data_IF_830389075911
#
_entry.id   IF_830389075911
#
_cell.length_a   1.000
_cell.length_b   1.000
_cell.length_c   1.000
_cell.angle_alpha   90.00
_cell.angle_beta   90.00
_cell.angle_gamma   90.00
#
_symmetry.space_group_name_H-M   'P 1'
#
loop_
_entity.id
_entity.type
_entity.pdbx_description
1 polymer ?
#
# COMPACT_ATOMS: atom_id res chain seq x y z
N UNK A 1 39.08 14.89 27.63
CA UNK A 1 38.05 13.47 27.93
C UNK A 1 38.09 13.50 25.90
N UNK A 2 38.40 12.09 25.77
CA UNK A 2 38.18 12.01 24.32
C UNK A 2 37.34 10.91 24.50
N UNK A 3 35.97 11.20 24.06
CA UNK A 3 35.10 10.08 24.12
C UNK A 3 34.68 9.24 22.86
N UNK A 4 35.46 8.17 22.73
CA UNK A 4 35.70 7.38 21.51
C UNK A 4 34.69 5.95 21.46
N UNK A 5 34.29 5.99 20.02
CA UNK A 5 33.18 5.42 20.71
C UNK A 5 33.46 4.16 18.97
N UNK A 6 33.02 3.22 19.28
CA UNK A 6 33.66 1.91 18.28
C UNK A 6 32.72 1.70 17.42
N UNK A 7 33.01 1.79 16.07
CA UNK A 7 32.04 1.67 14.87
C UNK A 7 31.54 0.28 14.50
N UNK A 8 30.24 0.70 14.12
CA UNK A 8 29.52 -0.85 14.34
C UNK A 8 30.23 -1.72 13.03
N UNK A 9 30.46 -1.09 11.77
CA UNK A 9 30.78 -1.83 10.70
C UNK A 9 31.82 -2.38 10.69
N UNK A 10 33.50 -1.81 11.02
CA UNK A 10 34.83 -1.82 10.91
C UNK A 10 35.48 -2.11 12.36
N UNK A 11 34.56 -2.05 13.61
CA UNK A 11 35.18 -2.62 14.78
C UNK A 11 36.32 -2.02 15.30
N UNK A 12 37.10 -0.67 14.60
CA UNK A 12 37.83 -0.08 14.72
C UNK A 12 37.08 1.08 15.77
N UNK A 13 38.33 1.64 16.54
CA UNK A 13 37.93 2.66 17.84
C UNK A 13 38.12 4.09 16.87
N UNK A 14 36.91 5.06 16.91
CA UNK A 14 37.44 6.32 15.94
C UNK A 14 36.77 7.36 17.23
N UNK A 15 37.18 8.63 16.91
CA UNK A 15 36.84 9.61 17.78
C UNK A 15 35.30 10.21 17.66
N UNK A 16 34.44 10.22 18.93
CA UNK A 16 33.03 10.43 18.35
C UNK A 16 32.22 11.53 18.23
N UNK A 17 33.48 12.41 17.52
CA UNK A 17 33.23 14.23 17.44
C UNK A 17 32.83 14.20 15.42
N UNK A 18 33.27 13.27 15.01
CA UNK A 18 32.65 12.94 13.74
C UNK A 18 31.51 11.82 13.63
N UNK A 19 30.75 12.37 12.60
CA UNK A 19 29.24 11.95 12.30
C UNK A 19 29.85 10.03 11.17
N UNK A 20 31.14 10.65 10.71
CA UNK A 20 31.62 9.48 9.92
C UNK A 20 32.75 8.62 10.79
N UNK A 21 33.05 7.28 10.30
CA UNK A 21 34.26 6.63 9.96
C UNK A 21 35.51 6.65 9.70
N UNK A 22 36.51 7.55 9.86
CA UNK A 22 37.92 7.60 9.40
C UNK A 22 38.39 6.44 8.87
N UNK A 23 37.31 5.09 9.31
CA UNK A 23 38.20 4.66 8.47
C UNK A 23 37.49 3.35 7.70
N UNK A 24 36.38 3.59 7.27
CA UNK A 24 35.43 3.00 6.82
C UNK A 24 34.29 3.75 5.92
N UNK A 25 34.38 4.77 6.20
CA UNK A 25 32.91 6.21 5.71
C UNK A 25 31.59 5.37 6.69
N UNK A 26 31.68 4.90 6.96
CA UNK A 26 30.08 4.01 6.96
C UNK A 26 29.75 5.33 8.54
N UNK A 27 28.54 5.57 8.24
CA UNK A 27 27.75 6.59 8.95
C UNK A 27 27.91 6.34 10.34
N UNK A 28 28.76 6.29 11.82
CA UNK A 28 28.32 6.08 12.62
C UNK A 28 27.10 6.18 13.64
N UNK A 29 26.19 7.17 12.92
CA UNK A 29 24.87 7.45 13.29
C UNK A 29 23.61 6.45 13.22
N UNK A 30 23.47 5.53 13.98
CA UNK A 30 22.22 4.54 13.50
C UNK A 30 20.76 5.09 12.81
N UNK A 31 20.73 5.98 13.46
CA UNK A 31 19.64 7.29 13.14
C UNK A 31 19.60 7.56 11.19
N UNK A 32 20.51 7.94 11.46
CA UNK A 32 20.72 8.18 9.57
C UNK A 32 20.48 6.74 8.77
N UNK A 33 21.15 5.82 8.87
CA UNK A 33 20.94 4.63 8.37
C UNK A 33 19.22 4.22 8.34
N UNK A 34 18.73 4.18 9.25
CA UNK A 34 17.06 3.83 9.57
C UNK A 34 16.44 4.76 8.63
N UNK A 35 16.73 5.90 8.56
CA UNK A 35 16.25 7.06 7.50
C UNK A 35 16.03 6.89 6.56
N UNK A 36 17.51 6.35 5.84
CA UNK A 36 17.58 6.01 4.65
C UNK A 36 17.03 4.70 4.31
N UNK A 37 17.14 3.73 4.85
CA UNK A 37 16.19 2.54 4.81
C UNK A 37 14.89 2.66 4.98
N UNK A 38 14.26 3.77 5.36
CA UNK A 38 12.87 3.94 5.31
C UNK A 38 12.46 4.72 4.15
N UNK A 39 13.08 5.43 3.83
CA UNK A 39 13.21 6.48 2.73
C UNK A 39 13.31 5.15 1.14
N UNK A 40 14.35 4.22 1.43
CA UNK A 40 14.66 3.28 0.15
C UNK A 40 13.19 2.17 0.24
N UNK A 41 11.99 1.83 1.24
CA UNK A 41 11.34 1.25 1.16
C UNK A 41 10.34 2.11 0.66
N UNK A 42 9.86 2.92 1.30
CA UNK A 42 8.89 3.76 0.70
C UNK A 42 8.72 4.56 -0.69
N UNK A 43 10.20 4.04 -1.59
CA UNK A 43 10.23 4.43 -2.97
C UNK A 43 10.13 2.87 -3.51
N UNK A 44 10.39 1.82 -2.77
CA UNK A 44 10.08 0.57 -3.32
C UNK A 44 8.29 0.34 -3.01
N UNK A 45 7.99 0.79 -2.46
CA UNK A 45 6.31 1.08 -2.21
C UNK A 45 5.78 1.44 -3.08
N UNK A 46 6.09 2.76 -3.54
CA UNK A 46 5.17 4.07 -4.86
C UNK A 46 5.50 3.21 -5.52
N UNK A 47 7.06 2.48 -5.94
CA UNK A 47 7.31 1.95 -7.47
C UNK A 47 6.16 0.49 -7.66
N UNK A 48 6.36 -0.67 -6.14
CA UNK A 48 5.15 -1.41 -6.41
C UNK A 48 3.74 -0.79 -7.00
N UNK A 49 3.52 0.41 -6.38
CA UNK A 49 2.20 0.61 -6.55
C UNK A 49 1.46 1.18 -7.86
N UNK A 50 2.95 1.97 -8.42
CA UNK A 50 2.45 2.19 -9.33
C UNK A 50 2.54 0.80 -10.65
N UNK A 51 3.80 0.27 -10.58
CA UNK A 51 3.15 -1.23 -11.43
C UNK A 51 2.31 -1.66 -11.28
N UNK A 52 1.83 -1.89 -10.18
CA UNK A 52 0.40 -2.60 -9.74
C UNK A 52 -0.74 -1.33 -10.27
N UNK A 53 -0.87 -0.73 -10.26
CA UNK A 53 -1.87 0.69 -10.87
C UNK A 53 -1.15 0.29 -12.67
N UNK A 54 -0.29 0.48 -13.21
CA UNK A 54 -0.22 0.19 -14.47
C UNK A 54 -0.50 -1.19 -15.08
N UNK A 55 -0.30 -2.26 -14.52
CA UNK A 55 -0.97 -3.97 -14.88
C UNK A 55 -2.47 -3.23 -14.67
N UNK A 56 -2.93 -3.22 -13.38
CA UNK A 56 -4.37 -2.69 -13.41
C UNK A 56 -5.29 -1.84 -14.14
N UNK A 57 -4.54 -0.87 -14.47
CA UNK A 57 -5.03 0.66 -15.69
C UNK A 57 -4.74 -0.46 -16.82
N UNK A 58 -3.96 -1.53 -17.66
CA UNK A 58 -4.11 -2.18 -18.29
C UNK A 58 -4.72 -3.19 -18.63
N UNK A 59 -4.99 -3.82 -17.37
CA UNK A 59 -6.44 -5.06 -17.01
C UNK A 59 -7.25 -4.18 -17.84
N UNK A 60 -7.63 -3.29 -16.42
CA UNK A 60 -9.18 -2.54 -17.15
C UNK A 60 -9.16 -1.79 -18.07
N UNK A 61 -7.85 -1.35 -18.84
CA UNK A 61 -8.13 -0.88 -20.23
C UNK A 61 -8.33 -1.90 -21.16
N UNK A 62 -7.88 -3.24 -20.78
CA UNK A 62 -8.47 -4.28 -21.70
C UNK A 62 -9.10 -4.46 -21.95
N UNK A 63 -9.95 -4.61 -20.45
CA UNK A 63 -11.69 -4.87 -20.31
C UNK A 63 -12.59 -3.72 -20.94
N UNK A 64 -12.20 -2.48 -20.93
CA UNK A 64 -12.58 -1.45 -21.13
C UNK A 64 -12.93 -0.92 -22.92
N UNK A 65 -11.43 -1.74 -23.22
CA UNK A 65 -11.82 -2.37 -24.96
C UNK A 65 -11.69 -3.10 -25.24
N UNK A 66 -12.42 -4.10 -24.68
CA UNK A 66 -13.30 -5.29 -24.70
C UNK A 66 -14.90 -5.11 -24.10
N UNK A 67 -15.29 -3.79 -24.28
CA UNK A 67 -16.32 -3.52 -23.95
C UNK A 67 -17.59 -3.78 -25.36
N UNK A 68 -17.52 -4.94 -25.23
CA UNK A 68 -18.86 -5.28 -26.10
C UNK A 68 -19.81 -5.19 -25.50
N UNK A 69 -21.02 -4.20 -26.35
CA UNK A 69 -22.39 -3.72 -25.81
C UNK A 69 -22.78 -4.48 -24.84
N UNK A 70 -22.38 -5.84 -24.38
CA UNK A 70 -22.92 -6.79 -23.54
C UNK A 70 -22.49 -6.49 -22.11
N UNK A 71 -21.52 -6.18 -21.82
CA UNK A 71 -20.97 -5.59 -20.58
C UNK A 71 -21.79 -4.72 -19.69
N UNK A 72 -21.95 -3.38 -20.62
CA UNK A 72 -22.84 -2.77 -19.93
C UNK A 72 -24.43 -3.05 -19.33
N UNK A 73 -24.88 -3.73 -20.45
CA UNK A 73 -26.40 -4.32 -20.74
C UNK A 73 -26.02 -5.19 -18.99
N UNK A 74 -25.37 -6.39 -19.04
CA UNK A 74 -25.18 -6.66 -17.59
C UNK A 74 -25.06 -6.35 -16.73
N UNK A 75 -24.11 -4.91 -16.47
CA UNK A 75 -23.89 -4.81 -15.63
C UNK A 75 -25.50 -3.71 -15.18
N UNK A 76 -25.81 -2.91 -15.97
CA UNK A 76 -27.15 -2.53 -15.65
C UNK A 76 -28.49 -3.26 -15.09
N UNK A 77 -28.31 -4.43 -15.91
CA UNK A 77 -29.72 -5.77 -15.40
C UNK A 77 -29.06 -6.12 -13.77
N UNK A 78 -28.02 -6.27 -13.72
CA UNK A 78 -27.42 -6.22 -12.38
C UNK A 78 -27.88 -5.43 -11.00
N UNK A 79 -27.55 -4.23 -11.89
CA UNK A 79 -27.54 -3.25 -10.97
C UNK A 79 -29.54 -3.31 -10.22
N UNK A 80 -30.21 -3.51 -11.28
CA UNK A 80 -31.64 -3.13 -11.63
C UNK A 80 -32.12 -4.30 -10.60
N UNK A 81 -31.66 -5.34 -11.18
CA UNK A 81 -31.85 -6.52 -10.08
C UNK A 81 -31.65 -6.71 -8.87
N UNK A 82 -29.85 -6.44 -8.39
CA UNK A 82 -30.12 -5.84 -6.95
C UNK A 82 -30.82 -4.89 -6.32
N UNK A 83 -31.17 -4.08 -6.87
CA UNK A 83 -32.26 -2.69 -6.46
C UNK A 83 -33.70 -2.86 -5.71
N UNK A 84 -33.89 -4.13 -7.01
CA UNK A 84 -35.57 -4.70 -6.89
C UNK A 84 -35.48 -5.93 -4.99
N UNK A 85 -33.94 -6.61 -5.50
CA UNK A 85 -33.67 -7.37 -4.51
C UNK A 85 -33.58 -7.00 -2.90
N UNK A 86 -33.52 -5.56 -2.50
CA UNK A 86 -32.90 -4.72 -1.85
C UNK A 86 -34.17 -4.32 -1.04
N UNK A 87 -35.10 -3.81 -2.19
CA UNK A 87 -36.57 -3.58 -2.10
C UNK A 87 -37.38 -4.35 -1.26
N UNK A 88 -37.53 -5.96 -2.17
CA UNK A 88 -37.82 -7.10 -1.38
C UNK A 88 -37.74 -7.67 -0.35
N UNK A 89 -36.08 -7.07 0.00
CA UNK A 89 -35.76 -7.89 1.48
C UNK A 89 -36.31 -6.79 2.27
N UNK A 90 -35.97 -5.23 1.96
CA UNK A 90 -36.86 -4.94 2.77
C UNK A 90 -38.17 -4.82 3.50
N UNK A 91 -38.94 -4.95 2.36
CA UNK A 91 -40.46 -5.71 2.69
C UNK A 91 -40.39 -6.73 3.82
N UNK A 92 -39.70 -7.63 3.30
CA UNK A 92 -39.96 -8.89 4.09
C UNK A 92 -39.51 -8.64 5.48
N UNK A 93 -38.23 -7.98 5.81
CA UNK A 93 -37.71 -8.15 6.94
C UNK A 93 -38.76 -7.52 7.84
N UNK A 94 -39.22 -6.14 7.46
CA UNK A 94 -40.67 -5.18 7.88
C UNK A 94 -41.94 -6.01 8.16
N UNK A 95 -42.38 -7.22 6.99
CA UNK A 95 -43.21 -8.00 7.21
C UNK A 95 -42.95 -9.24 8.94
N UNK A 96 -41.70 -9.36 8.91
CA UNK A 96 -41.03 -10.91 9.66
C UNK A 96 -41.24 -9.52 11.08
N UNK A 97 -40.87 -8.84 11.34
CA UNK A 97 -41.63 -7.51 12.54
C UNK A 97 -42.39 -7.40 12.77
N UNK A 98 -43.23 -7.31 11.95
CA UNK A 98 -45.06 -6.81 11.90
C UNK A 98 -45.21 -8.43 12.95
N UNK A 99 -44.86 -9.79 12.69
CA UNK A 99 -45.19 -10.90 12.87
C UNK A 99 -44.67 -11.01 14.40
N UNK A 100 -43.48 -10.51 14.26
CA UNK A 100 -43.09 -10.87 15.88
C UNK A 100 -42.67 -9.99 16.98
N UNK A 101 -43.88 -9.04 16.47
CA UNK A 101 -43.99 -7.78 17.65
C UNK A 101 -45.62 -8.26 17.55
#
# INVERSE_FOLDING_TARGET
>A
MTNQRKCHDCGKWTDSSENYCVFCDATLDPVLRAKEEKAERDRIAREKKLLAETKFEKYLRSLQESEKPGHQIFFKVLNVAFTIYMGVLSFFIWLIALISG
#
